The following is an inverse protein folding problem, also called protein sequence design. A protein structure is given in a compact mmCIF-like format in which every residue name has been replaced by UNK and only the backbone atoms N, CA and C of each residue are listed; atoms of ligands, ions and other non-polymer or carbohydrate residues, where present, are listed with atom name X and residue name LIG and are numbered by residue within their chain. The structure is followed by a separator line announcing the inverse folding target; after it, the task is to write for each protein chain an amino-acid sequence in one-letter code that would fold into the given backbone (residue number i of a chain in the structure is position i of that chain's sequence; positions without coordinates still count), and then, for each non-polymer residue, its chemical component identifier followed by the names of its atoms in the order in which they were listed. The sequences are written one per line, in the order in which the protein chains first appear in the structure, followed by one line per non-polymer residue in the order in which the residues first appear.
data_IF_240719413686
#
_entry.id   IF_240719413686
#
_cell.length_a   1.000
_cell.length_b   1.000
_cell.length_c   1.000
_cell.angle_alpha   90.00
_cell.angle_beta   90.00
_cell.angle_gamma   90.00
#
_symmetry.space_group_name_H-M   'P 1'
#
loop_
_entity.id
_entity.type
_entity.pdbx_description
1 polymer ?
#
# COMPACT_ATOMS: atom_id res chain seq x y z
N UNK A 1 15.13 -11.92 -3.59
CA UNK A 1 14.65 -11.26 -2.38
C UNK A 1 13.01 -10.99 -2.56
N UNK A 2 12.33 -11.27 -1.70
CA UNK A 2 10.35 -10.99 -2.32
C UNK A 2 10.01 -10.18 -1.41
N UNK A 3 9.88 -8.62 -1.75
CA UNK A 3 8.58 -8.01 -1.28
C UNK A 3 7.41 -8.26 -0.96
N UNK A 4 6.46 -8.37 -0.04
CA UNK A 4 4.88 -8.07 -0.08
C UNK A 4 4.77 -6.77 0.30
N UNK A 5 3.50 -5.90 -0.33
CA UNK A 5 2.98 -4.47 -0.20
C UNK A 5 1.71 -5.01 0.39
N UNK A 6 1.55 -4.83 1.85
CA UNK A 6 0.10 -4.73 2.32
C UNK A 6 -0.57 -3.58 2.70
N UNK A 7 -0.12 -2.74 2.21
CA UNK A 7 -0.55 -1.19 2.22
C UNK A 7 -2.07 -1.27 0.86
N UNK A 8 -3.02 -0.76 1.92
CA UNK A 8 -3.96 -0.29 1.02
C UNK A 8 -4.25 0.42 -0.28
N UNK A 9 -4.65 0.57 -0.69
CA UNK A 9 -4.85 1.33 -2.32
C UNK A 9 -5.31 3.12 -1.76
N UNK A 10 -4.50 3.80 -2.55
CA UNK A 10 -3.91 5.21 -1.89
C UNK A 10 -2.99 5.57 -1.00
N UNK A 11 -2.38 4.99 -0.43
CA UNK A 11 -1.47 4.96 0.52
C UNK A 11 0.09 5.42 -0.68
N UNK A 12 0.19 4.95 -1.75
CA UNK A 12 1.22 4.93 -2.56
C UNK A 12 2.24 3.98 -3.52
N UNK A 13 0.93 2.55 -3.33
CA UNK A 13 1.57 1.44 -3.67
C UNK A 13 2.23 1.28 -5.04
N UNK A 14 1.70 2.08 -5.81
CA UNK A 14 2.45 1.87 -6.79
C UNK A 14 3.93 3.04 -7.09
N UNK A 15 3.92 4.22 -6.22
CA UNK A 15 4.95 4.45 -6.49
C UNK A 15 6.41 3.69 -5.89
N UNK A 16 5.90 2.69 -4.61
CA UNK A 16 6.71 1.63 -4.19
C UNK A 16 7.01 0.70 -4.99
N UNK A 17 5.72 0.39 -5.66
CA UNK A 17 6.45 -1.08 -6.91
C UNK A 17 7.41 -0.89 -7.87
N UNK A 18 7.03 0.52 -8.21
CA UNK A 18 8.36 1.20 -9.49
C UNK A 18 9.52 1.12 -8.38
N UNK A 19 10.04 1.93 -7.36
CA UNK A 19 10.78 1.86 -6.32
C UNK A 19 11.76 0.40 -6.38
N UNK A 20 10.65 -0.42 -5.82
CA UNK A 20 11.25 -2.15 -6.09
C UNK A 20 11.59 -2.57 -7.37
N UNK A 21 10.92 -2.20 -8.36
CA UNK A 21 11.30 -2.74 -9.67
C UNK A 21 12.91 -1.81 -9.53
N UNK A 22 13.05 -0.58 -9.92
CA UNK A 22 14.23 0.05 -9.91
C UNK A 22 15.48 -0.76 -9.02
N UNK A 23 15.14 -1.21 -7.74
CA UNK A 23 16.00 -2.04 -6.89
C UNK A 23 16.26 -3.46 -7.40
N UNK A 24 15.63 -3.94 -8.66
CA UNK A 24 15.65 -5.43 -9.09
C UNK A 24 15.23 -6.72 -8.05
N UNK A 25 13.99 -6.00 -7.40
CA UNK A 25 13.24 -6.61 -6.25
C UNK A 25 12.01 -7.07 -6.66
N UNK A 26 11.74 -8.41 -6.79
CA UNK A 26 10.78 -9.02 -6.82
C UNK A 26 9.44 -8.71 -6.00
N UNK A 27 8.64 -7.32 -6.19
CA UNK A 27 7.41 -7.23 -5.19
C UNK A 27 6.02 -7.61 -5.68
N UNK A 28 5.17 -8.28 -5.04
CA UNK A 28 3.96 -8.12 -5.15
C UNK A 28 3.00 -7.10 -4.21
N UNK A 29 2.17 -6.45 -4.63
CA UNK A 29 0.77 -5.94 -3.86
C UNK A 29 -0.44 -6.63 -3.99
N UNK A 30 -0.48 -6.78 -2.13
CA UNK A 30 -1.44 -7.62 -1.93
C UNK A 30 -2.21 -7.14 -0.79
N UNK A 31 -3.69 -6.96 0.12
CA UNK A 31 -4.17 -6.70 0.67
C UNK A 31 -4.30 -7.91 1.79
N UNK A 32 -3.80 -8.98 1.49
CA UNK A 32 -4.47 -10.08 2.25
C UNK A 32 -3.19 -10.60 3.34
N UNK A 33 -3.64 -9.62 4.99
CA UNK A 33 -2.67 -10.28 5.83
C UNK A 33 -3.33 -11.44 6.13
N UNK A 34 -4.46 -12.40 6.11
CA UNK A 34 -4.69 -13.84 6.53
C UNK A 34 -3.96 -14.61 5.32
N UNK A 35 -3.09 -14.13 4.64
CA UNK A 35 -2.46 -15.10 3.61
C UNK A 35 -0.77 -14.77 3.54
N UNK A 36 0.07 -14.59 5.28
CA UNK A 36 1.11 -14.64 4.75
C UNK A 36 1.90 -15.51 5.34
N UNK A 37 1.34 -16.71 5.84
CA UNK A 37 1.33 -18.05 5.36
C UNK A 37 1.87 -18.91 4.08
N UNK A 38 1.34 -18.01 3.14
CA UNK A 38 1.73 -18.39 1.44
C UNK A 38 3.12 -18.03 1.90
N UNK A 39 3.84 -17.13 1.38
CA UNK A 39 5.00 -16.87 0.99
C UNK A 39 5.76 -17.37 2.30
N UNK A 40 7.25 -17.36 0.83
CA UNK A 40 8.36 -17.96 1.14
C UNK A 40 9.15 -17.22 2.09
N UNK A 41 9.65 -18.20 3.20
CA UNK A 41 10.90 -17.72 3.97
C UNK A 41 11.69 -16.85 3.40
N UNK A 42 11.73 -15.98 4.63
CA UNK A 42 13.05 -14.65 3.93
C UNK A 42 12.01 -13.48 3.41
N UNK A 43 10.85 -13.85 3.02
CA UNK A 43 9.65 -12.54 2.72
C UNK A 43 9.76 -11.12 3.32
N UNK A 44 9.90 -9.86 3.09
CA UNK A 44 10.37 -8.88 3.70
C UNK A 44 8.89 -7.87 3.28
N UNK A 45 8.16 -7.39 4.63
CA UNK A 45 6.46 -6.83 4.59
C UNK A 45 6.93 -5.59 4.42
N UNK A 46 6.00 -4.77 3.83
CA UNK A 46 5.72 -3.20 3.63
C UNK A 46 4.44 -2.99 3.84
N UNK A 47 4.19 -1.61 4.84
CA UNK A 47 3.06 -1.28 4.63
C UNK A 47 2.94 0.10 4.53
N UNK A 48 2.59 0.45 3.40
CA UNK A 48 2.32 2.01 2.69
C UNK A 48 1.02 2.64 3.68
N UNK A 49 1.47 3.86 4.12
CA UNK A 49 0.30 4.76 4.91
C UNK A 49 0.15 6.27 4.51
N UNK A 50 -1.01 6.79 4.76
CA UNK A 50 -1.03 8.12 4.58
C UNK A 50 -0.78 8.83 5.84
N UNK A 51 -0.43 10.22 5.67
CA UNK A 51 0.06 10.22 7.95
C UNK A 51 -1.12 10.97 8.48
N UNK A 52 -3.01 10.47 7.70
CA UNK A 52 -3.45 10.01 8.73
C UNK A 52 -4.68 9.72 8.29
N UNK A 53 -5.93 8.98 8.58
CA UNK A 53 -7.02 8.26 8.06
C UNK A 53 -7.87 9.29 7.13
N UNK A 54 -7.76 10.44 7.70
CA UNK A 54 -8.80 11.46 7.09
C UNK A 54 -8.51 11.68 5.30
N UNK A 55 -6.86 11.96 5.41
CA UNK A 55 -6.34 12.00 4.01
C UNK A 55 -6.73 11.08 3.32
N UNK A 56 -6.13 9.46 3.93
CA UNK A 56 -6.07 8.43 3.01
C UNK A 56 -8.03 7.97 2.57
N UNK A 57 -8.57 8.91 3.51
CA UNK A 57 -10.56 8.65 3.14
C UNK A 57 -10.28 9.32 1.70
N UNK A 58 -10.54 10.70 2.07
CA UNK A 58 -10.38 11.25 0.75
C UNK A 58 -10.19 11.31 -0.16
N UNK A 59 -8.53 11.16 -0.16
CA UNK A 59 -8.17 10.35 -1.42
C UNK A 59 -8.40 8.94 -2.16
N UNK A 60 -9.58 8.01 -1.09
CA UNK A 60 -9.64 6.81 -1.76
C UNK A 60 -11.39 7.21 -2.46
N UNK A 61 -12.05 8.20 -1.66
CA UNK A 61 -12.74 9.02 -2.08
C UNK A 61 -12.81 9.09 -3.04
N UNK A 62 -12.38 10.19 -3.23
CA UNK A 62 -11.81 11.06 -5.04
C UNK A 62 -11.42 10.21 -5.91
N UNK A 63 -11.05 8.89 -5.86
CA UNK A 63 -10.25 7.59 -6.63
C UNK A 63 -11.62 7.15 -7.17
N UNK A 64 -12.52 6.27 -6.06
CA UNK A 64 -13.79 6.05 -6.16
C UNK A 64 -14.74 6.74 -6.50
N UNK A 65 -14.52 7.73 -6.60
CA UNK A 65 -15.66 9.02 -7.86
C UNK A 65 -15.64 8.89 -9.20
N UNK A 66 -14.06 9.44 -9.35
CA UNK A 66 -13.83 9.27 -10.55
C UNK A 66 -13.53 8.13 -11.27
N UNK A 67 -14.19 6.74 -10.81
CA UNK A 67 -13.94 5.44 -11.27
C UNK A 67 -15.66 5.11 -11.33
N UNK A 68 -16.57 6.15 -11.09
CA UNK A 68 -17.80 5.16 -10.91
C UNK A 68 -18.45 5.84 -12.44
N UNK A 69 -17.86 6.31 -13.20
CA UNK A 69 -17.84 6.17 -14.67
C UNK A 69 -17.69 5.23 -15.17
N UNK A 70 -18.26 4.27 -15.62
CA UNK A 70 -18.19 3.11 -16.67
C UNK A 70 -17.13 2.92 -17.18
N UNK A 71 -15.92 1.73 -16.30
CA UNK A 71 -15.23 1.18 -17.24
C UNK A 71 -14.63 -0.07 -16.30
N UNK A 72 -14.31 -0.16 -15.06
CA UNK A 72 -13.41 -0.87 -13.87
C UNK A 72 -14.30 -2.12 -13.86
N UNK A 73 -14.11 -3.80 -14.32
CA UNK A 73 -14.51 -4.77 -14.43
C UNK A 73 -14.30 -5.78 -13.24
N UNK A 74 -15.30 -6.41 -12.97
CA UNK A 74 -15.57 -7.20 -11.16
C UNK A 74 -14.79 -7.65 -10.49
N UNK A 75 -13.00 -7.69 -11.06
CA UNK A 75 -12.41 -8.42 -10.26
C UNK A 75 -12.17 -7.07 -8.66
N UNK A 76 -11.58 -6.17 -9.36
CA UNK A 76 -11.02 -4.94 -8.62
C UNK A 76 -12.31 -4.28 -7.42
N UNK A 77 -13.60 -4.86 -8.33
CA UNK A 77 -14.99 -4.26 -7.04
C UNK A 77 -15.28 -5.10 -6.44
N UNK A 78 -15.33 -6.04 -6.69
CA UNK A 78 -15.52 -7.63 -5.85
C UNK A 78 -14.26 -7.59 -4.74
N UNK A 79 -12.93 -6.95 -4.87
CA UNK A 79 -12.08 -6.81 -3.97
C UNK A 79 -12.29 -5.75 -2.95
N UNK A 80 -12.61 -4.74 -3.60
CA UNK A 80 -12.94 -3.53 -2.68
C UNK A 80 -14.36 -3.79 -1.87
N UNK A 81 -15.40 -4.55 -2.25
CA UNK A 81 -16.33 -4.77 -1.70
C UNK A 81 -15.84 -5.79 -0.36
N UNK A 82 -14.70 -6.89 -0.73
CA UNK A 82 -14.48 -7.83 0.52
C UNK A 82 -13.87 -6.55 1.48
N UNK A 83 -12.50 -5.78 1.26
CA UNK A 83 -11.86 -5.43 1.96
C UNK A 83 -12.71 -4.22 2.18
N UNK A 84 -14.01 -3.49 1.96
CA UNK A 84 -14.47 -2.48 2.71
C UNK A 84 -15.92 -2.36 3.44
N UNK A 85 -16.08 -4.19 3.25
CA UNK A 85 -17.57 -3.98 3.47
C UNK A 85 -18.52 -3.46 2.65
N UNK A 86 -18.34 -2.70 1.57
CA UNK A 86 -19.57 -1.53 0.82
C UNK A 86 -18.97 -1.55 -0.50
N UNK A 87 -19.65 -1.25 -1.14
CA UNK A 87 -19.50 -0.92 -2.73
C UNK A 87 -18.95 1.15 -3.13
N UNK A 88 -19.59 1.91 -1.71
CA UNK A 88 -19.32 2.87 -2.02
C UNK A 88 -18.57 3.21 -0.37
N UNK A 89 -17.71 4.70 -0.38
CA UNK A 89 -17.19 4.93 0.71
C UNK A 89 -18.29 5.17 1.70
N UNK A 90 -17.97 4.21 3.17
CA UNK A 90 -18.96 4.67 4.43
C UNK A 90 -17.64 4.88 5.19
N UNK A 91 -18.27 5.52 6.24
CA UNK A 91 -17.70 5.80 7.89
C UNK A 91 -17.04 4.44 8.25
N UNK A 92 -17.72 3.24 8.19
CA UNK A 92 -16.36 2.44 8.72
C UNK A 92 -15.31 1.31 7.76
N UNK A 93 -15.38 2.66 6.47
CA UNK A 93 -14.08 2.33 5.62
C UNK A 93 -12.60 3.15 6.48
N UNK A 94 -12.77 3.82 7.41
CA UNK A 94 -12.06 4.69 8.28
C UNK A 94 -11.52 3.72 9.17
N UNK A 95 -12.91 2.76 9.91
CA UNK A 95 -12.03 2.14 10.85
C UNK A 95 -11.55 1.18 10.61
N UNK A 96 -11.96 0.50 8.98
CA UNK A 96 -11.21 -1.01 8.69
C UNK A 96 -9.57 -0.56 8.12
N UNK A 97 -9.34 0.91 7.77
CA UNK A 97 -8.29 1.17 7.16
C UNK A 97 -7.52 1.25 8.67
N UNK A 98 -7.88 1.68 9.77
CA UNK A 98 -6.75 1.79 11.19
C UNK A 98 -7.01 0.58 12.02
N UNK A 99 -7.86 -0.80 11.43
CA UNK A 99 -7.63 -1.68 11.84
C UNK A 99 -6.78 -2.71 11.47
N UNK A 100 -6.66 -2.46 9.88
CA UNK A 100 -5.75 -3.19 8.89
C UNK A 100 -4.49 -2.84 9.28
N UNK A 101 -4.26 -1.78 9.36
CA UNK A 101 -2.94 -0.73 9.53
C UNK A 101 -2.12 -1.55 10.89
N UNK A 102 -3.37 -1.87 12.13
CA UNK A 102 -3.06 -2.07 13.01
C UNK A 102 -3.01 -3.25 13.50
N UNK A 103 -3.19 -4.34 12.30
CA UNK A 103 -3.16 -5.55 12.88
C UNK A 103 -1.68 -6.33 12.07
N UNK A 104 -1.10 -5.26 11.11
CA UNK A 104 -0.13 -4.98 10.27
C UNK A 104 1.18 -4.46 10.85
N UNK A 105 1.23 -3.51 11.90
CA UNK A 105 2.15 -3.22 12.78
C UNK A 105 2.06 -4.00 14.32
N UNK A 106 1.54 -5.16 14.01
CA UNK A 106 1.71 -5.88 15.16
C UNK A 106 2.59 -7.58 14.70
N UNK A 107 2.42 -7.32 13.14
CA UNK A 107 3.65 -8.21 13.00
C UNK A 107 4.60 -7.96 12.94
N UNK A 108 5.59 -8.64 13.28
CA UNK A 108 7.21 -8.84 12.95
C UNK A 108 7.54 -8.35 11.63
N UNK A 109 9.06 -7.71 11.50
CA UNK A 109 8.86 -7.72 10.43
C UNK A 109 8.22 -6.88 9.32
N UNK A 110 8.04 -5.84 9.79
CA UNK A 110 7.37 -5.19 8.68
C UNK A 110 7.77 -3.57 8.63
N UNK A 111 8.02 -3.06 7.40
CA UNK A 111 8.70 -1.53 7.76
C UNK A 111 7.02 -0.66 7.39
N UNK A 112 6.85 0.29 7.67
CA UNK A 112 6.16 1.18 7.52
C UNK A 112 6.92 2.44 6.82
N UNK A 113 6.12 2.93 5.92
CA UNK A 113 6.29 3.51 5.28
C UNK A 113 4.98 4.73 4.51
N UNK A 114 5.62 6.34 5.09
CA UNK A 114 4.07 7.15 4.88
C UNK A 114 5.31 8.59 3.81
N UNK A 115 5.14 8.47 2.76
CA UNK A 115 5.78 9.31 2.04
C UNK A 115 5.41 10.55 2.08
N UNK A 116 4.50 11.28 2.90
CA UNK A 116 3.60 12.51 3.34
C UNK A 116 4.81 13.04 5.02
N UNK A 117 5.42 12.05 5.60
CA UNK A 117 6.86 12.25 6.54
C UNK A 117 8.05 12.44 6.01
N UNK A 118 8.20 12.29 4.53
CA UNK A 118 9.43 12.13 4.13
C UNK A 118 10.21 10.87 3.70
N UNK A 119 10.19 9.74 4.19
CA UNK A 119 10.24 8.38 3.95
C UNK A 119 10.28 8.08 2.61
N UNK A 120 11.12 7.67 2.38
CA UNK A 120 12.18 7.05 1.12
C UNK A 120 13.05 5.94 0.43
N UNK A 121 13.75 6.73 -0.36
CA UNK A 121 14.61 5.49 -0.33
C UNK A 121 15.50 5.18 0.88
N UNK A 122 16.06 6.04 2.34
CA UNK A 122 16.58 5.50 2.69
C UNK A 122 16.29 4.45 4.02
N UNK A 123 14.59 4.92 4.61
CA UNK A 123 14.40 3.74 4.87
C UNK A 123 13.83 2.36 4.02
N UNK A 124 13.96 2.04 2.87
CA UNK A 124 13.59 1.63 2.22
C UNK A 124 14.67 0.41 1.86
N UNK A 125 15.70 0.96 1.84
CA UNK A 125 17.12 0.59 1.17
C UNK A 125 18.07 0.13 3.17
N UNK A 126 17.67 0.79 3.84
CA UNK A 126 18.35 0.13 4.98
C UNK A 126 17.54 -1.14 5.31
N UNK A 127 15.77 -1.15 5.69
CA UNK A 127 15.26 -2.18 5.60
C UNK A 127 15.71 -3.85 5.08
N UNK A 128 16.05 -3.12 3.99
CA UNK A 128 16.13 -4.26 2.91
C UNK A 128 17.89 -4.89 2.78
N UNK A 129 18.29 -3.94 3.14
CA UNK A 129 19.99 -4.20 3.28
C UNK A 129 20.98 -3.86 1.81
N UNK A 130 20.33 -3.20 0.97
CA UNK A 130 20.70 -2.66 0.16
C UNK A 130 21.04 -1.40 -0.19
N UNK A 131 21.99 -1.08 -1.53
CA UNK A 131 22.52 0.54 -1.83
C UNK A 131 21.42 0.89 -2.24
N UNK A 132 21.19 2.67 -1.91
CA UNK A 132 20.58 3.74 -2.29
C UNK A 132 21.00 4.25 -3.61
N UNK A 133 19.62 3.36 -4.44
CA UNK A 133 20.27 3.95 -5.97
C UNK A 133 20.62 5.98 -6.07
N UNK A 134 21.26 5.85 -7.23
CA UNK A 134 21.81 7.74 -7.28
C UNK A 134 20.68 8.15 -8.45
N UNK A 135 19.20 8.02 -7.44
CA UNK A 135 17.82 8.73 -8.52
C UNK A 135 17.08 9.39 -7.09
N UNK A 136 15.98 9.98 -7.76
CA UNK A 136 14.74 10.22 -7.09
C UNK A 136 13.92 9.32 -7.15
N UNK A 137 13.12 9.34 -5.50
CA UNK A 137 12.56 8.52 -5.05
C UNK A 137 10.80 8.55 -6.19
N UNK A 138 10.39 7.55 -6.84
CA UNK A 138 9.36 7.75 -7.89
C UNK A 138 7.95 7.92 -7.04
N UNK A 139 7.48 9.23 -7.66
CA UNK A 139 6.10 9.71 -7.11
C UNK A 139 5.62 9.87 -8.45
N UNK A 140 4.40 9.00 -8.46
CA UNK A 140 3.81 8.45 -9.52
C UNK A 140 1.84 8.28 -8.49
N UNK A 141 1.04 8.87 -9.76
CA UNK A 141 -0.26 9.32 -9.15
C UNK A 141 -0.39 10.50 -8.33
N UNK A 142 0.45 11.08 -8.17
CA UNK A 142 0.45 12.32 -7.40
C UNK A 142 -1.47 12.93 -7.38
N UNK A 143 -2.20 13.27 -6.67
CA UNK A 143 -3.56 13.94 -6.39
C UNK A 143 -2.98 15.03 -6.15
N UNK A 144 -3.76 15.99 -7.56
CA UNK A 144 -3.78 17.52 -8.17
C UNK A 144 -4.73 18.12 -6.88
#
# INVERSE_FOLDING_TARGET
MIVVNLGLPKTGTTSLSKALDILGVTNFVGDFVHRTDKYPEGTHYLLTVRKDVHTWYKSVRRYNRQQDGFKNSGLIKQMRIKLYGSRQPRPNWKDRYLAHNNALRKMPDVLELCFEKGDGWNELCEFLGVEVPDQEFPHLNKSK
#
